data_IF_527535558435
#
_entry.id   IF_527535558435
#
_cell.length_a   1.000
_cell.length_b   1.000
_cell.length_c   1.000
_cell.angle_alpha   90.00
_cell.angle_beta   90.00
_cell.angle_gamma   90.00
#
_symmetry.space_group_name_H-M   'P 1'
#
loop_
_entity.id
_entity.type
_entity.pdbx_description
1 polymer ?
#
# COMPACT_ATOMS: atom_id res chain seq x y z
N UNK A 1 -11.30 15.64 -21.80
CA UNK A 1 -12.18 16.30 -22.92
C UNK A 1 -12.62 17.33 -23.17
N UNK A 2 -12.83 18.67 -21.78
CA UNK A 2 -13.16 20.03 -22.25
C UNK A 2 -11.74 20.35 -22.34
N UNK A 3 -10.46 20.24 -21.89
CA UNK A 3 -9.05 21.09 -22.60
C UNK A 3 -8.55 20.33 -23.26
N UNK A 4 -9.27 19.44 -24.13
CA UNK A 4 -8.44 19.22 -25.47
C UNK A 4 -9.11 19.37 -26.74
N UNK A 5 -10.83 19.68 -26.26
CA UNK A 5 -11.90 19.89 -27.44
C UNK A 5 -12.30 18.38 -27.96
N UNK A 6 -12.19 17.44 -27.61
CA UNK A 6 -11.88 16.04 -28.28
C UNK A 6 -13.16 15.10 -27.25
N UNK A 7 -13.85 14.44 -27.91
CA UNK A 7 -14.92 13.23 -27.39
C UNK A 7 -13.67 11.99 -27.08
N UNK A 8 -14.60 11.50 -26.50
CA UNK A 8 -13.50 9.65 -25.58
C UNK A 8 -13.45 8.70 -27.00
N UNK A 9 -14.98 9.10 -28.14
CA UNK A 9 -14.98 8.51 -28.83
C UNK A 9 -14.21 8.55 -30.45
N UNK A 10 -13.44 9.64 -30.25
CA UNK A 10 -12.36 10.13 -31.14
C UNK A 10 -10.85 9.84 -31.14
N UNK A 11 -10.58 9.70 -32.42
CA UNK A 11 -8.95 8.87 -31.77
C UNK A 11 -8.21 10.14 -31.05
N UNK A 12 -7.46 9.13 -30.32
CA UNK A 12 -6.33 9.95 -29.06
C UNK A 12 -5.43 10.78 -29.65
N UNK A 13 -5.31 10.43 -31.45
CA UNK A 13 -4.10 10.69 -32.08
C UNK A 13 -4.51 12.28 -32.56
N UNK A 14 -6.27 12.65 -32.30
CA UNK A 14 -6.55 14.31 -32.42
C UNK A 14 -5.67 15.07 -31.15
N UNK A 15 -5.39 14.82 -30.54
CA UNK A 15 -4.57 15.55 -29.49
C UNK A 15 -3.08 15.65 -30.37
N UNK A 16 -2.09 15.55 -30.79
CA UNK A 16 -1.03 15.83 -31.50
C UNK A 16 -1.50 17.37 -32.79
N UNK A 17 -0.50 17.84 -32.68
CA UNK A 17 -0.59 18.92 -33.57
C UNK A 17 0.37 18.79 -35.06
N UNK A 18 -0.10 19.05 -36.48
CA UNK A 18 0.70 18.01 -37.68
C UNK A 18 0.02 16.90 -38.34
N UNK A 19 -1.27 16.48 -37.80
CA UNK A 19 -2.07 15.69 -38.13
C UNK A 19 -3.30 16.48 -39.08
N UNK A 20 -3.11 16.02 -39.95
CA UNK A 20 -4.43 16.64 -41.49
C UNK A 20 -6.10 16.08 -40.30
N UNK A 21 -7.11 16.70 -40.58
CA UNK A 21 -7.69 16.34 -39.94
C UNK A 21 -8.11 15.24 -41.18
N UNK A 22 -8.36 15.43 -42.37
CA UNK A 22 -8.69 14.09 -43.48
C UNK A 22 -8.09 12.49 -42.85
N UNK A 23 -6.76 12.74 -42.32
CA UNK A 23 -6.49 11.32 -42.19
C UNK A 23 -6.89 10.65 -40.95
N UNK A 24 -7.10 11.76 -39.46
CA UNK A 24 -8.22 11.69 -38.63
C UNK A 24 -9.48 11.06 -39.05
N UNK A 25 -10.16 11.76 -39.78
CA UNK A 25 -11.77 10.87 -39.87
C UNK A 25 -11.21 9.42 -40.72
N UNK A 26 -10.12 9.31 -41.55
CA UNK A 26 -10.12 8.14 -42.19
C UNK A 26 -9.73 7.00 -40.72
N UNK A 27 -8.69 7.45 -40.18
CA UNK A 27 -8.56 6.14 -39.06
C UNK A 27 -9.87 6.02 -38.24
N UNK A 28 -10.45 7.23 -38.07
CA UNK A 28 -12.06 6.83 -37.20
C UNK A 28 -12.99 5.95 -38.11
N UNK A 29 -12.96 6.19 -39.45
CA UNK A 29 -13.69 5.06 -40.14
C UNK A 29 -13.33 3.40 -40.17
N UNK A 30 -12.60 3.19 -40.03
CA UNK A 30 -11.67 1.94 -39.69
C UNK A 30 -12.28 1.27 -39.27
N UNK A 31 -12.79 1.88 -37.61
CA UNK A 31 -13.24 0.79 -36.27
C UNK A 31 -12.07 -0.17 -36.26
N UNK A 32 -10.90 0.24 -35.75
CA UNK A 32 -9.68 -0.48 -35.76
C UNK A 32 -9.35 -0.11 -33.95
N UNK A 33 -9.49 -1.19 -33.05
CA UNK A 33 -9.53 -0.75 -31.52
C UNK A 33 -7.47 -0.01 -31.31
N UNK A 34 -7.67 0.88 -30.11
CA UNK A 34 -6.49 1.61 -30.51
C UNK A 34 -5.22 1.05 -30.27
N UNK A 35 -5.04 -0.33 -29.71
CA UNK A 35 -3.61 -0.99 -28.63
C UNK A 35 -3.50 -1.97 -30.12
N UNK A 36 -4.09 -1.82 -31.03
CA UNK A 36 -3.62 -2.75 -32.30
C UNK A 36 -2.65 -1.57 -33.41
N UNK A 37 -2.63 0.06 -33.13
CA UNK A 37 -2.26 0.56 -33.74
C UNK A 37 -0.70 0.57 -33.21
N UNK A 38 -0.29 -0.17 -31.93
CA UNK A 38 1.13 -0.15 -31.83
C UNK A 38 1.74 -1.53 -31.91
N UNK A 39 1.17 -2.56 -32.96
CA UNK A 39 1.28 -3.52 -33.57
C UNK A 39 1.95 -3.31 -35.28
N UNK A 40 1.19 -2.34 -35.55
CA UNK A 40 1.03 -1.92 -36.99
C UNK A 40 2.71 -1.25 -37.29
N UNK A 41 3.42 -1.21 -38.56
CA UNK A 41 4.75 -0.70 -38.98
C UNK A 41 4.45 0.08 -39.36
N UNK A 42 4.95 1.57 -39.34
CA UNK A 42 4.98 2.41 -40.16
C UNK A 42 4.64 2.17 -41.95
N UNK A 43 4.78 1.42 -42.34
CA UNK A 43 4.33 1.10 -43.44
C UNK A 43 3.01 0.92 -43.55
N UNK A 44 2.45 -0.10 -42.89
CA UNK A 44 1.16 -0.27 -42.77
C UNK A 44 0.29 0.27 -42.55
N UNK A 45 0.46 1.23 -41.33
CA UNK A 45 -0.33 2.11 -41.05
C UNK A 45 -0.32 3.71 -42.22
N UNK A 46 0.94 3.55 -43.11
CA UNK A 46 0.60 4.27 -44.66
C UNK A 46 -0.35 3.54 -45.57
N UNK A 47 -0.40 2.62 -45.62
CA UNK A 47 -1.27 1.82 -46.47
C UNK A 47 -2.86 1.58 -46.09
N UNK A 48 -2.89 1.81 -44.73
CA UNK A 48 -4.24 1.49 -44.16
C UNK A 48 -5.02 2.78 -44.08
N UNK A 49 -4.30 4.02 -44.33
CA UNK A 49 -4.72 5.12 -44.80
C UNK A 49 -5.02 5.77 -45.99
N UNK A 50 -4.55 5.18 -46.95
CA UNK A 50 -3.99 5.23 -48.17
C UNK A 50 -3.33 6.48 -48.08
N UNK A 51 -2.35 6.73 -47.47
CA UNK A 51 -1.59 7.89 -47.51
C UNK A 51 0.17 7.24 -47.25
N UNK A 52 1.32 6.53 -47.85
CA UNK A 52 2.20 6.13 -47.25
C UNK A 52 3.38 7.29 -46.73
N UNK A 53 3.12 8.51 -47.17
CA UNK A 53 4.57 9.59 -46.91
C UNK A 53 3.92 9.76 -45.44
N UNK A 54 2.66 9.74 -44.80
CA UNK A 54 2.06 9.92 -43.70
C UNK A 54 2.48 8.75 -41.92
N UNK A 55 2.48 7.79 -43.08
CA UNK A 55 2.85 6.13 -42.16
C UNK A 55 4.08 6.74 -40.92
N UNK A 56 4.87 7.24 -41.62
CA UNK A 56 6.30 7.52 -40.59
C UNK A 56 5.70 8.34 -39.09
N UNK A 57 5.10 9.59 -39.84
CA UNK A 57 4.62 10.32 -38.89
C UNK A 57 3.57 10.60 -37.72
N UNK A 58 2.62 8.98 -38.18
CA UNK A 58 1.64 8.64 -37.45
C UNK A 58 2.01 7.48 -36.33
N UNK A 59 3.58 6.93 -36.84
CA UNK A 59 3.78 5.76 -35.94
C UNK A 59 4.40 5.87 -35.04
N UNK A 60 5.13 7.21 -35.41
CA UNK A 60 6.01 8.58 -34.44
C UNK A 60 4.93 9.04 -33.36
N UNK A 61 3.89 9.32 -33.99
CA UNK A 61 2.90 10.20 -32.64
C UNK A 61 2.20 8.95 -31.35
N UNK A 62 1.98 7.51 -32.60
CA UNK A 62 1.30 6.39 -31.73
C UNK A 62 2.38 5.99 -30.48
N UNK A 63 3.53 5.79 -30.99
CA UNK A 63 4.52 5.82 -29.64
C UNK A 63 5.27 6.96 -29.23
N UNK A 64 4.70 8.00 -29.23
CA UNK A 64 4.64 9.18 -28.16
C UNK A 64 3.42 9.45 -27.08
N UNK A 65 2.29 8.46 -26.98
CA UNK A 65 1.00 8.47 -27.02
C UNK A 65 1.24 8.09 -25.23
N UNK A 66 1.04 8.93 -24.40
CA UNK A 66 1.43 8.19 -22.63
C UNK A 66 0.74 6.82 -22.45
N UNK A 67 1.38 5.44 -22.55
CA UNK A 67 1.16 4.44 -21.89
C UNK A 67 2.32 4.15 -20.45
N UNK A 68 1.64 3.30 -19.81
CA UNK A 68 1.72 2.49 -18.92
C UNK A 68 1.52 1.36 -18.88
N UNK A 69 2.36 0.06 -18.53
CA UNK A 69 2.62 -0.89 -18.05
C UNK A 69 2.50 -0.90 -16.73
N UNK A 70 1.53 -1.55 -16.20
CA UNK A 70 1.10 -2.20 -14.90
C UNK A 70 1.53 -3.46 -14.15
N UNK A 71 2.17 -3.71 -13.25
CA UNK A 71 2.58 -4.79 -12.25
C UNK A 71 2.25 -5.01 -11.04
N UNK A 72 0.70 -5.75 -10.49
CA UNK A 72 0.77 -5.24 -9.09
C UNK A 72 1.15 -6.69 -8.00
N UNK A 73 1.71 -6.47 -7.39
CA UNK A 73 1.73 -7.61 -6.32
C UNK A 73 0.92 -6.94 -4.69
N UNK A 74 0.35 -8.31 -4.94
CA UNK A 74 -0.48 -8.12 -3.45
C UNK A 74 -0.25 -8.88 -2.69
N UNK A 75 -0.63 -9.10 -1.02
CA UNK A 75 0.11 -9.44 0.35
C UNK A 75 -1.24 -8.78 1.16
N UNK A 76 -1.94 -9.70 1.85
CA UNK A 76 -2.67 -9.32 2.58
C UNK A 76 -1.72 -9.60 4.37
N UNK A 77 -2.39 -8.30 4.81
CA UNK A 77 -1.34 -8.01 5.98
C UNK A 77 -2.47 -8.25 7.12
N UNK A 78 -3.86 -8.12 6.89
CA UNK A 78 -5.11 -8.61 7.74
C UNK A 78 -6.30 -9.26 6.84
N UNK A 79 -6.53 -9.91 7.33
CA UNK A 79 -7.97 -9.84 6.54
C UNK A 79 -8.83 -8.67 6.32
N UNK A 80 -8.58 -7.45 6.29
CA UNK A 80 -9.36 -6.36 5.91
C UNK A 80 -8.68 -5.41 5.49
N UNK A 81 -7.39 -5.56 5.16
CA UNK A 81 -6.32 -5.16 4.35
C UNK A 81 -5.05 -5.52 3.66
N UNK A 82 -4.72 -5.54 2.25
CA UNK A 82 -4.00 -5.74 1.90
C UNK A 82 -3.08 -4.86 1.38
N UNK A 83 -1.91 -4.96 1.13
CA UNK A 83 -0.52 -4.29 0.75
C UNK A 83 -1.07 -4.54 -0.48
N UNK A 84 -0.31 -3.78 -1.59
CA UNK A 84 -0.53 -3.42 -3.20
C UNK A 84 0.86 -2.73 -3.07
N UNK A 85 1.99 -3.74 -4.53
CA UNK A 85 2.90 -3.16 -4.57
C UNK A 85 2.81 -2.79 -5.76
N UNK A 86 2.67 -1.62 -6.42
CA UNK A 86 2.36 -1.45 -7.94
C UNK A 86 3.35 -1.18 -8.35
N UNK A 87 4.19 -1.98 -9.90
CA UNK A 87 5.38 -1.37 -10.42
C UNK A 87 4.63 -0.77 -11.71
N UNK A 88 5.38 0.48 -12.38
CA UNK A 88 5.00 1.27 -12.90
C UNK A 88 6.15 1.30 -13.82
N UNK A 89 5.61 1.02 -15.41
CA UNK A 89 7.18 0.52 -16.58
C UNK A 89 6.32 1.81 -17.65
N UNK A 90 7.03 2.73 -17.77
CA UNK A 90 6.48 3.70 -19.05
C UNK A 90 6.86 3.08 -20.55
N UNK A 91 6.08 3.10 -21.17
CA UNK A 91 6.12 2.75 -22.58
C UNK A 91 5.80 2.86 -23.78
N UNK A 92 6.62 4.50 -23.58
CA UNK A 92 6.21 5.58 -24.35
C UNK A 92 7.79 6.30 -25.05
N UNK A 93 7.51 6.99 -25.90
CA UNK A 93 8.58 8.26 -25.93
C UNK A 93 8.19 9.36 -26.16
N UNK A 94 9.57 9.70 -24.90
CA UNK A 94 8.99 11.08 -24.26
C UNK A 94 9.20 12.10 -25.76
N UNK A 95 8.72 13.01 -25.79
CA UNK A 95 8.51 13.95 -26.32
C UNK A 95 8.67 15.58 -25.77
N UNK A 96 9.19 16.95 -25.67
CA UNK A 96 9.40 17.60 -24.66
C UNK A 96 8.17 18.42 -24.96
N UNK A 97 7.83 18.51 -26.25
CA UNK A 97 6.89 19.58 -26.82
C UNK A 97 5.72 19.11 -26.81
N UNK A 98 5.18 17.43 -26.75
CA UNK A 98 3.80 16.86 -25.90
C UNK A 98 4.15 17.38 -24.81
N UNK A 99 4.61 16.51 -23.85
CA UNK A 99 4.61 16.38 -22.86
C UNK A 99 5.06 17.22 -21.69
N UNK A 100 6.58 17.78 -22.21
CA UNK A 100 6.82 19.04 -20.57
C UNK A 100 7.54 18.38 -20.31
N UNK A 101 7.82 18.54 -18.80
CA UNK A 101 9.18 18.16 -18.06
C UNK A 101 8.15 17.40 -17.02
N UNK A 102 7.16 16.69 -17.02
CA UNK A 102 6.19 15.93 -16.14
C UNK A 102 4.87 16.00 -16.14
N UNK A 103 4.75 14.45 -16.28
CA UNK A 103 3.31 13.89 -17.11
C UNK A 103 2.92 13.44 -15.78
N UNK A 104 1.72 14.22 -15.62
CA UNK A 104 0.73 13.73 -14.52
C UNK A 104 -0.13 12.41 -14.72
N UNK A 105 -0.07 11.47 -13.91
CA UNK A 105 -1.09 10.46 -13.72
C UNK A 105 -1.96 10.08 -12.20
N UNK A 106 -3.01 9.85 -12.23
CA UNK A 106 -4.12 9.12 -11.36
C UNK A 106 -3.68 7.79 -11.53
N UNK A 107 -3.95 7.13 -10.13
CA UNK A 107 -4.06 5.91 -9.65
C UNK A 107 -4.72 5.53 -8.95
N UNK A 108 -5.67 4.93 -9.49
CA UNK A 108 -7.07 4.86 -8.75
C UNK A 108 -7.36 3.39 -8.56
N UNK A 109 -7.39 2.86 -7.46
CA UNK A 109 -8.08 1.59 -7.53
C UNK A 109 -9.81 1.87 -6.97
N UNK A 110 -10.36 0.87 -7.50
CA UNK A 110 -11.82 0.74 -7.16
C UNK A 110 -12.37 -0.67 -7.00
N UNK A 111 -13.19 -0.86 -6.46
CA UNK A 111 -14.46 -1.97 -6.02
C UNK A 111 -14.93 -2.40 -7.27
N UNK A 112 -15.07 -4.08 -7.12
CA UNK A 112 -15.19 -5.01 -8.22
C UNK A 112 -16.34 -4.32 -9.60
N UNK A 113 -17.81 -3.25 -8.66
CA UNK A 113 -18.43 -3.02 -8.91
C UNK A 113 -18.04 -1.29 -10.44
N UNK A 114 -17.22 -0.75 -9.27
CA UNK A 114 -16.50 0.36 -10.12
C UNK A 114 -17.36 1.68 -9.26
N UNK A 115 -18.06 1.26 -8.14
CA UNK A 115 -18.82 2.53 -7.37
C UNK A 115 -18.23 3.05 -6.40
N UNK A 116 -16.89 2.46 -6.38
CA UNK A 116 -15.98 3.37 -5.04
C UNK A 116 -14.80 3.03 -5.27
N UNK A 117 -14.09 4.09 -5.09
CA UNK A 117 -13.04 4.48 -5.14
C UNK A 117 -12.57 4.04 -3.92
N UNK A 118 -11.26 2.84 -3.75
CA UNK A 118 -10.97 2.38 -2.75
C UNK A 118 -9.00 3.25 -2.26
N UNK A 119 -8.64 3.62 -3.16
CA UNK A 119 -7.96 4.18 -3.19
C UNK A 119 -7.56 5.13 -4.17
N UNK A 120 -6.54 6.33 -4.17
CA UNK A 120 -6.27 7.23 -5.42
C UNK A 120 -5.31 7.88 -4.75
N UNK A 121 -3.98 8.17 -5.58
CA UNK A 121 -3.13 8.85 -5.40
C UNK A 121 -2.01 9.20 -7.14
N UNK A 122 -2.27 10.60 -7.11
CA UNK A 122 -1.43 11.12 -7.78
C UNK A 122 0.32 10.78 -8.17
N UNK A 123 0.40 10.26 -9.13
CA UNK A 123 1.90 9.30 -10.09
C UNK A 123 1.84 10.99 -11.00
N UNK A 124 3.48 11.34 -10.54
CA UNK A 124 3.92 12.10 -11.21
C UNK A 124 5.50 11.70 -12.46
N UNK A 125 5.19 11.45 -13.62
CA UNK A 125 6.45 10.92 -13.99
C UNK A 125 6.98 12.01 -14.50
N UNK A 126 8.29 12.19 -14.06
CA UNK A 126 9.47 13.04 -14.67
C UNK A 126 10.28 12.41 -16.00
N UNK A 127 10.67 13.34 -16.98
CA UNK A 127 11.24 13.33 -17.82
C UNK A 127 12.81 11.94 -17.61
N UNK A 128 12.96 12.46 -16.32
CA UNK A 128 14.62 11.68 -16.25
C UNK A 128 14.58 10.63 -15.64
N UNK A 129 13.27 10.17 -15.31
CA UNK A 129 13.04 8.83 -15.07
C UNK A 129 12.16 7.95 -15.95
N UNK A 130 12.07 7.93 -17.16
CA UNK A 130 11.14 7.61 -18.35
C UNK A 130 11.69 6.60 -18.01
N UNK A 131 12.73 6.00 -18.41
CA UNK A 131 13.57 4.66 -18.62
C UNK A 131 13.41 3.53 -17.36
N UNK A 132 12.79 4.20 -16.06
CA UNK A 132 12.94 3.83 -14.72
C UNK A 132 11.82 3.27 -14.40
N UNK A 133 11.58 1.97 -13.77
CA UNK A 133 10.21 1.25 -13.09
C UNK A 133 9.84 2.00 -11.77
N UNK A 134 8.58 2.43 -11.52
CA UNK A 134 8.46 3.18 -10.37
C UNK A 134 7.66 2.25 -9.84
N UNK A 135 7.58 2.38 -8.65
CA UNK A 135 7.23 1.28 -7.29
C UNK A 135 6.61 1.91 -6.64
N UNK A 136 4.77 1.92 -6.46
CA UNK A 136 3.88 2.12 -5.26
C UNK A 136 3.83 1.90 -4.41
N UNK A 137 3.72 1.93 -3.00
CA UNK A 137 3.39 0.95 -2.20
C UNK A 137 1.86 1.60 -1.64
N UNK A 138 0.92 1.33 -1.23
CA UNK A 138 -0.07 1.55 -0.45
C UNK A 138 -0.70 0.08 -0.19
N UNK A 139 -2.21 1.16 0.80
CA UNK A 139 -2.71 -0.51 1.40
C UNK A 139 -4.42 0.09 0.72
N UNK A 140 -4.89 -1.19 0.70
CA UNK A 140 -6.24 -1.33 0.35
C UNK A 140 -7.47 -2.04 1.17
N UNK A 141 -8.33 -1.83 1.65
CA UNK A 141 -9.60 -2.29 2.80
C UNK A 141 -10.16 -3.26 1.58
N UNK A 142 -10.25 -4.59 2.23
CA UNK A 142 -10.96 -5.75 1.75
C UNK A 142 -12.47 -5.91 2.45
N UNK A 143 -13.21 -5.90 1.54
CA UNK A 143 -15.52 -5.76 2.63
C UNK A 143 -15.24 -7.78 2.43
N UNK A 144 -16.22 -8.07 3.31
CA UNK A 144 -16.73 -9.61 3.00
C UNK A 144 -18.61 -8.78 2.91
N UNK A 145 -19.11 -9.81 1.61
CA UNK A 145 -18.01 -11.04 1.08
C UNK A 145 -17.21 -10.70 0.24
N UNK A 146 -15.91 -11.55 0.00
CA UNK A 146 -14.83 -11.67 -0.95
C UNK A 146 -15.11 -11.11 -2.33
N UNK A 147 -14.61 -10.00 -2.88
CA UNK A 147 -15.42 -9.72 -4.26
C UNK A 147 -14.42 -10.95 -5.76
N UNK A 148 -15.35 -11.56 -6.28
CA UNK A 148 -14.37 -12.84 -7.10
C UNK A 148 -13.29 -12.09 -7.75
N UNK A 149 -13.15 -10.62 -8.03
CA UNK A 149 -12.03 -10.44 -8.92
C UNK A 149 -10.84 -9.61 -8.57
N UNK A 150 -10.95 -9.86 -7.20
CA UNK A 150 -9.28 -9.69 -6.98
C UNK A 150 -8.35 -10.74 -7.53
N UNK A 151 -8.13 -10.81 -8.81
CA UNK A 151 -7.09 -11.77 -9.43
C UNK A 151 -5.83 -11.94 -9.38
N UNK A 152 -6.20 -13.39 -7.70
CA UNK A 152 -5.07 -13.86 -7.62
C UNK A 152 -5.65 -15.00 -7.06
N UNK A 153 -6.04 -16.52 -7.73
CA UNK A 153 -6.01 -17.43 -7.62
C UNK A 153 -5.38 -18.04 -6.55
N UNK A 154 -5.58 -18.51 -5.13
CA UNK A 154 -4.60 -18.70 -3.85
C UNK A 154 -4.45 -17.63 -3.03
N UNK A 155 -5.04 -16.52 -2.80
CA UNK A 155 -4.99 -15.72 -1.65
C UNK A 155 -5.54 -16.41 -0.73
N UNK A 156 -4.37 -16.99 0.50
CA UNK A 156 -4.50 -17.15 1.70
C UNK A 156 -4.49 -16.25 2.06
N UNK A 157 -5.44 -15.94 3.04
CA UNK A 157 -5.88 -14.69 3.97
C UNK A 157 -5.54 -14.99 5.29
N UNK A 158 -4.77 -14.32 5.99
CA UNK A 158 -4.20 -14.80 7.22
C UNK A 158 -5.76 -14.65 8.66
N UNK A 159 -5.19 -15.87 9.44
CA UNK A 159 -6.34 -16.00 10.34
C UNK A 159 -7.12 -14.89 10.96
N UNK A 160 -8.19 -14.41 11.56
CA UNK A 160 -8.58 -13.85 12.07
C UNK A 160 -7.81 -13.55 13.15
N UNK A 161 -6.98 -12.17 13.71
CA UNK A 161 -6.28 -12.54 15.24
C UNK A 161 -7.47 -12.63 16.19
N UNK A 162 -7.05 -13.65 17.41
CA UNK A 162 -7.90 -13.76 18.46
C UNK A 162 -8.12 -12.08 19.35
N UNK A 163 -9.06 -12.00 20.10
CA UNK A 163 -9.38 -10.66 20.78
C UNK A 163 -8.09 -10.74 21.85
N UNK A 164 -8.12 -9.01 22.07
CA UNK A 164 -7.19 -8.94 23.31
C UNK A 164 -7.44 -9.38 24.52
N UNK A 165 -6.72 -9.93 25.13
CA UNK A 165 -6.79 -10.47 26.66
C UNK A 165 -7.91 -8.98 27.30
N UNK A 166 -8.99 -9.06 27.85
CA UNK A 166 -9.69 -7.49 28.20
C UNK A 166 -9.23 -7.72 29.54
N UNK A 167 -8.86 -6.40 30.02
CA UNK A 167 -8.61 -5.68 31.33
C UNK A 167 -9.74 -5.75 32.23
N UNK A 168 -9.30 -6.52 33.64
CA UNK A 168 -10.16 -6.69 34.90
C UNK A 168 -10.11 -5.58 35.10
N UNK A 169 -11.86 -5.47 35.64
CA UNK A 169 -11.70 -4.32 37.01
C UNK A 169 -11.14 -4.70 38.42
N UNK A 170 -10.58 -4.51 38.06
CA UNK A 170 -8.96 -5.37 39.62
C UNK A 170 -9.05 -4.36 40.72
N UNK A 171 -9.04 -4.41 41.94
CA UNK A 171 -8.87 -3.13 42.51
C UNK A 171 -7.18 -3.19 42.64
N UNK A 172 -6.96 -1.79 42.59
CA UNK A 172 -5.59 -1.38 42.29
C UNK A 172 -4.84 -1.96 43.39
N UNK A 173 -3.84 -2.40 42.79
CA UNK A 173 -2.51 -3.43 43.67
C UNK A 173 -1.75 -1.98 44.41
N UNK A 174 -1.89 -2.45 45.56
CA UNK A 174 -0.96 -1.22 46.50
C UNK A 174 0.69 -1.36 46.42
N UNK A 175 1.43 -0.72 46.32
CA UNK A 175 2.76 -1.03 46.51
C UNK A 175 3.53 -2.03 47.58
N UNK A 176 2.42 -2.13 48.88
CA UNK A 176 2.83 -2.80 49.69
C UNK A 176 3.02 -4.02 49.26
N UNK A 177 2.37 -4.65 48.22
CA UNK A 177 2.13 -5.88 47.80
C UNK A 177 3.19 -6.69 46.89
N UNK A 178 4.32 -6.15 47.09
CA UNK A 178 5.78 -6.08 47.31
C UNK A 178 6.50 -6.83 48.35
N UNK A 179 5.73 -6.71 49.31
CA UNK A 179 6.36 -7.38 50.83
C UNK A 179 7.78 -7.52 50.95
N UNK A 180 8.25 -6.11 51.10
CA UNK A 180 10.06 -6.03 50.99
C UNK A 180 10.18 -4.43 50.90
N UNK A 181 10.33 -3.89 51.38
CA UNK A 181 10.43 -2.48 52.04
C UNK A 181 11.35 -1.88 51.51
N UNK A 182 12.28 -2.48 50.86
CA UNK A 182 13.58 -1.95 50.28
C UNK A 182 12.97 -1.91 48.58
N UNK A 183 11.81 -2.94 48.01
CA UNK A 183 11.62 -2.92 46.87
C UNK A 183 10.47 -1.68 46.60
N UNK A 184 9.59 -2.08 47.75
CA UNK A 184 8.68 -0.89 48.06
C UNK A 184 9.14 0.45 48.13
N UNK A 185 10.32 0.70 48.44
CA UNK A 185 11.47 2.18 48.46
C UNK A 185 11.99 2.48 47.07
N UNK A 186 11.62 1.73 46.30
CA UNK A 186 11.92 2.52 44.67
C UNK A 186 10.62 2.69 43.90
N UNK A 187 9.45 2.32 44.46
CA UNK A 187 7.92 3.15 43.72
C UNK A 187 7.56 4.06 45.04
N UNK A 188 8.21 4.94 45.32
CA UNK A 188 7.62 6.18 46.32
C UNK A 188 6.77 7.14 45.35
N UNK A 189 6.77 6.86 44.37
CA UNK A 189 5.82 8.34 43.66
C UNK A 189 4.84 7.79 43.34
N UNK A 190 4.22 6.85 43.41
CA UNK A 190 2.58 6.13 43.34
C UNK A 190 2.44 5.12 44.43
N UNK A 191 0.91 5.08 44.82
CA UNK A 191 0.79 4.70 46.12
C UNK A 191 0.48 3.10 45.87
N UNK A 192 -0.09 3.23 43.90
CA UNK A 192 -0.71 1.54 43.54
C UNK A 192 -0.62 1.72 42.49
N UNK A 193 -0.27 0.67 42.12
CA UNK A 193 -0.32 0.03 40.11
C UNK A 193 -1.02 0.62 39.38
N UNK A 194 -0.69 0.80 38.34
CA UNK A 194 -1.79 0.59 37.21
C UNK A 194 -2.72 -0.29 37.23
N UNK A 195 -3.99 -0.51 36.61
CA UNK A 195 -4.82 -1.57 36.41
C UNK A 195 -3.79 -2.85 35.45
N UNK A 196 -2.76 -2.47 34.29
CA UNK A 196 -2.11 -3.35 33.44
C UNK A 196 -1.15 -4.06 34.52
N UNK A 197 -0.49 -3.42 35.30
CA UNK A 197 0.55 -4.16 36.15
C UNK A 197 -0.44 -5.13 37.36
N UNK A 198 -1.51 -4.59 37.65
CA UNK A 198 -2.11 -5.09 39.08
C UNK A 198 -2.42 -6.35 38.25
N UNK A 199 -2.95 -6.55 37.13
CA UNK A 199 -3.92 -7.63 36.14
C UNK A 199 -1.92 -8.72 36.16
N UNK A 200 -1.21 -8.08 35.61
CA UNK A 200 0.06 -9.04 35.40
C UNK A 200 0.55 -9.59 36.86
N UNK A 201 0.83 -8.67 37.88
CA UNK A 201 1.58 -8.52 38.99
C UNK A 201 1.46 -10.07 39.29
N UNK A 202 0.59 -10.87 39.75
CA UNK A 202 0.84 -11.91 40.27
C UNK A 202 1.52 -13.77 39.06
N UNK A 203 1.30 -13.28 37.98
CA UNK A 203 1.78 -13.97 37.03
C UNK A 203 3.56 -13.71 37.56
N UNK A 204 4.31 -12.30 36.89
CA UNK A 204 5.08 -11.67 36.98
C UNK A 204 6.03 -11.81 37.94
N UNK A 205 5.46 -11.71 39.18
CA UNK A 205 6.23 -11.61 40.48
C UNK A 205 6.32 -13.00 41.27
N UNK A 206 4.87 -13.66 41.29
CA UNK A 206 4.63 -15.09 42.57
C UNK A 206 4.56 -16.09 41.56
N UNK A 207 4.85 -16.49 40.18
CA UNK A 207 5.38 -17.43 38.76
C UNK A 207 6.52 -17.23 38.36
N UNK A 208 7.36 -18.47 37.99
CA UNK A 208 8.06 -18.33 37.28
C UNK A 208 8.28 -18.81 35.36
N UNK A 209 6.78 -18.77 35.05
CA UNK A 209 6.15 -18.73 33.70
C UNK A 209 6.52 -17.78 32.79
N UNK A 210 6.75 -18.25 31.50
CA UNK A 210 6.94 -17.26 30.57
C UNK A 210 6.04 -16.66 30.42
N UNK A 211 6.20 -14.95 30.25
CA UNK A 211 5.09 -14.43 30.26
C UNK A 211 4.93 -13.12 29.00
N UNK A 212 4.17 -13.36 28.09
CA UNK A 212 4.03 -12.11 27.47
C UNK A 212 3.44 -10.59 27.33
N UNK A 213 3.91 -9.44 27.69
CA UNK A 213 2.81 -8.86 27.92
C UNK A 213 3.19 -7.89 26.81
N UNK A 214 1.88 -7.75 26.41
CA UNK A 214 1.82 -6.28 24.54
C UNK A 214 0.67 -5.55 25.49
N UNK A 215 0.97 -4.48 25.53
CA UNK A 215 0.38 -3.07 26.11
C UNK A 215 0.76 -1.62 25.45
N UNK A 216 0.12 -1.22 24.98
CA UNK A 216 0.48 0.45 24.28
C UNK A 216 1.43 0.95 24.65
N UNK A 217 1.94 1.87 24.30
CA UNK A 217 3.17 2.23 24.97
C UNK A 217 2.94 3.10 26.24
N UNK A 218 3.58 3.76 26.60
CA UNK A 218 3.22 4.80 28.20
C UNK A 218 1.98 3.53 29.23
N UNK A 219 2.02 2.60 28.95
CA UNK A 219 1.05 1.10 30.26
C UNK A 219 2.10 0.74 31.19
N UNK A 220 2.93 1.11 30.92
CA UNK A 220 4.04 1.08 32.53
C UNK A 220 4.64 -0.21 32.28
N UNK A 221 4.94 -0.81 30.74
CA UNK A 221 5.47 -1.90 30.50
C UNK A 221 6.75 -2.43 31.68
N UNK A 222 7.91 -0.81 31.36
CA UNK A 222 8.92 -0.68 32.18
C UNK A 222 8.87 -1.90 33.70
N UNK A 223 8.07 -1.37 34.63
CA UNK A 223 7.66 -1.35 35.57
C UNK A 223 7.09 -3.26 35.70
N UNK A 224 6.65 -3.54 34.27
CA UNK A 224 5.65 -5.09 34.45
C UNK A 224 7.04 -5.59 34.71
N UNK A 225 8.40 -5.17 34.20
CA UNK A 225 9.84 -6.23 33.53
C UNK A 225 10.35 -6.01 34.74
N UNK A 226 9.84 -5.13 35.47
CA UNK A 226 10.79 -4.87 37.19
C UNK A 226 10.33 -6.25 37.68
N UNK A 227 9.24 -6.79 37.83
CA UNK A 227 8.75 -7.29 38.51
C UNK A 227 9.47 -8.53 38.78
N UNK A 228 9.94 -9.29 37.77
CA UNK A 228 10.55 -10.86 37.70
C UNK A 228 11.87 -10.26 37.72
N UNK A 229 12.81 -9.12 38.16
CA UNK A 229 14.28 -8.75 37.95
C UNK A 229 13.99 -8.85 39.52
N UNK A 230 13.02 -8.33 40.15
CA UNK A 230 12.97 -8.55 41.51
C UNK A 230 12.78 -9.47 42.18
N UNK A 231 11.97 -10.27 41.48
CA UNK A 231 11.38 -11.54 41.98
C UNK A 231 13.01 -12.94 42.01
N UNK A 232 13.43 -12.67 40.46
CA UNK A 232 14.65 -12.98 40.59
C UNK A 232 16.08 -12.90 41.00
N UNK A 233 16.02 -12.23 41.89
CA UNK A 233 16.81 -11.03 43.34
C UNK A 233 16.56 -11.67 44.14
N UNK A 234 15.33 -11.71 44.69
CA UNK A 234 14.50 -12.76 45.58
C UNK A 234 15.18 -14.41 45.87
N UNK A 235 15.47 -14.80 44.84
CA UNK A 235 15.76 -16.07 44.79
C UNK A 235 16.98 -16.39 44.56
N UNK A 236 18.09 -15.23 44.92
CA UNK A 236 19.47 -15.57 45.46
C UNK A 236 20.53 -15.45 44.04
N UNK A 237 21.97 -15.01 44.15
CA UNK A 237 22.94 -14.47 42.86
C UNK A 237 23.19 -16.14 41.94
N UNK A 238 22.45 -17.05 42.50
CA UNK A 238 22.69 -18.51 41.20
C UNK A 238 21.84 -18.34 40.58
N UNK A 239 20.45 -17.18 40.32
CA UNK A 239 19.62 -17.82 39.62
C UNK A 239 19.78 -16.83 38.26
N UNK A 240 19.93 -17.76 37.15
CA UNK A 240 19.89 -17.07 35.67
C UNK A 240 18.29 -17.02 35.24
N UNK A 241 18.58 -15.34 35.03
CA UNK A 241 17.74 -14.41 34.49
C UNK A 241 17.82 -14.83 32.95
N UNK A 242 16.76 -14.66 31.92
CA UNK A 242 16.97 -14.85 30.69
C UNK A 242 15.68 -13.65 29.82
N UNK A 243 16.15 -12.43 29.26
CA UNK A 243 14.96 -11.99 29.02
C UNK A 243 15.09 -12.30 27.33
N UNK A 244 14.30 -12.00 26.40
CA UNK A 244 13.90 -12.54 24.62
C UNK A 244 13.27 -11.02 24.51
#
# INVERSE_FOLDING_TARGET
>A
MISKRIWSVQTPLRQFHGIPNEILMRLEKKDLAWERYYDLSSQELGELIRFPKQGRTLHKFIHQFPKLNLAAHVQPITRSILRVELTITPDFQWEDKVHGYVEPFWVIVEDNDRERILHHEYFMLKKQYINEDHTLNFTVPIYEPLPPQYFIRHLILPEKYPPPTELLDLQPLPVTALRNPAYEALYQDFKHFNPVQTQVFTVLYNSDDNVLVAAPTASGKTICAEFPILRNHQKGPDSIFRAV
#
